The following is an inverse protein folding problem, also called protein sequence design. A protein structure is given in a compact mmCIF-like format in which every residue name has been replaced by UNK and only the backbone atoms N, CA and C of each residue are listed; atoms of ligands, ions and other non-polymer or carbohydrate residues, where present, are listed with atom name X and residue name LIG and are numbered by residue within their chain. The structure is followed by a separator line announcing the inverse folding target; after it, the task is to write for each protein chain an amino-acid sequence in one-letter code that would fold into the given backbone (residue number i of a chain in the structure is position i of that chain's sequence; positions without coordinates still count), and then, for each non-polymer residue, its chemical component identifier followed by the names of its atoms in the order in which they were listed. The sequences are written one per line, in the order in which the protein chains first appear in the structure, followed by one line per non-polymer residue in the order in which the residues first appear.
data_IF_191182155817
#
_entry.id   IF_191182155817
#
_cell.length_a   1.000
_cell.length_b   1.000
_cell.length_c   1.000
_cell.angle_alpha   90.00
_cell.angle_beta   90.00
_cell.angle_gamma   90.00
#
_symmetry.space_group_name_H-M   'P 1'
#
loop_
_entity.id
_entity.type
_entity.pdbx_description
1 polymer ?
#
# COMPACT_ATOMS: atom_id res chain seq x y z
N UNK A 1 -14.06 15.42 10.22
CA UNK A 1 -14.23 15.46 8.57
C UNK A 1 -14.02 14.62 7.71
N UNK A 2 -15.24 13.89 7.56
CA UNK A 2 -14.08 12.56 6.71
C UNK A 2 -13.02 12.69 5.08
N UNK A 3 -12.03 13.18 4.81
CA UNK A 3 -11.63 13.41 3.64
C UNK A 3 -12.69 12.33 2.70
N UNK A 4 -13.23 12.62 1.58
CA UNK A 4 -13.94 12.09 0.54
C UNK A 4 -12.90 11.19 -0.38
N UNK A 5 -13.59 10.11 -0.40
CA UNK A 5 -12.91 9.15 -0.99
C UNK A 5 -13.02 9.69 -2.63
N UNK A 6 -11.85 10.15 -2.75
CA UNK A 6 -11.67 10.72 -4.57
C UNK A 6 -11.37 9.43 -5.08
N UNK A 7 -12.40 9.43 -6.12
CA UNK A 7 -12.19 7.94 -7.24
C UNK A 7 -10.81 7.08 -7.28
N UNK A 8 -9.61 7.94 -7.45
CA UNK A 8 -8.44 7.84 -7.51
C UNK A 8 -8.08 6.76 -6.67
N UNK A 9 -8.61 6.81 -5.40
CA UNK A 9 -8.03 5.78 -4.29
C UNK A 9 -8.36 4.50 -4.27
N UNK A 10 -9.37 4.64 -4.61
CA UNK A 10 -10.32 3.16 -4.86
C UNK A 10 -9.44 2.43 -6.20
N UNK A 11 -9.39 3.35 -7.15
CA UNK A 11 -8.39 2.83 -8.56
C UNK A 11 -7.03 2.14 -8.01
N UNK A 12 -6.23 2.92 -7.27
CA UNK A 12 -4.75 2.24 -6.79
C UNK A 12 -5.07 1.53 -5.72
N UNK A 13 -5.65 1.73 -4.51
CA UNK A 13 -5.89 0.30 -3.78
C UNK A 13 -6.08 -0.95 -4.53
N UNK A 14 -7.38 -0.81 -5.57
CA UNK A 14 -7.57 -2.18 -6.26
C UNK A 14 -6.42 -2.88 -7.30
N UNK A 15 -5.41 -1.41 -7.89
CA UNK A 15 -4.24 -1.98 -7.96
C UNK A 15 -3.07 -2.72 -7.65
N UNK A 16 -3.37 -2.32 -6.32
CA UNK A 16 -2.45 -2.38 -4.96
C UNK A 16 -2.46 -4.36 -5.03
N UNK A 17 -4.11 -3.98 -4.26
CA UNK A 17 -3.94 -5.57 -4.13
C UNK A 17 -4.14 -6.80 -5.16
N UNK A 18 -4.34 -6.64 -6.19
CA UNK A 18 -4.56 -6.96 -7.88
C UNK A 18 -3.25 -7.62 -8.17
N UNK A 19 -2.46 -6.20 -8.19
CA UNK A 19 -0.79 -6.42 -9.01
C UNK A 19 -0.32 -6.44 -8.22
N UNK A 20 0.14 -6.13 -6.75
CA UNK A 20 0.98 -6.54 -5.89
C UNK A 20 1.46 -7.27 -5.14
N UNK A 21 2.29 -7.81 -4.68
CA UNK A 21 3.04 -8.82 -4.43
C UNK A 21 1.89 -10.02 -3.51
N UNK A 22 1.91 -11.22 -3.27
CA UNK A 22 0.97 -11.66 -2.37
C UNK A 22 1.95 -11.93 -1.23
N UNK A 23 3.00 -11.38 -0.76
CA UNK A 23 3.80 -11.61 0.27
C UNK A 23 3.27 -10.03 0.61
N UNK A 24 2.23 -9.23 0.29
CA UNK A 24 2.36 -7.99 0.99
C UNK A 24 0.92 -8.12 1.68
N UNK A 25 0.38 -7.47 2.81
CA UNK A 25 -1.01 -7.53 3.04
C UNK A 25 -1.10 -5.61 2.99
N UNK A 26 -2.87 -5.33 2.47
CA UNK A 26 -2.58 -3.94 2.14
C UNK A 26 -3.89 -3.80 2.94
N UNK A 27 -3.72 -2.57 3.70
CA UNK A 27 -4.77 -2.06 4.18
C UNK A 27 -4.98 -0.76 4.30
N UNK A 28 -6.40 -0.60 3.96
CA UNK A 28 -6.80 0.81 3.64
C UNK A 28 -7.46 1.76 4.63
N UNK A 29 -7.12 3.30 4.86
CA UNK A 29 -8.24 3.69 5.86
C UNK A 29 -7.66 3.91 7.04
N UNK A 30 -6.17 3.25 7.54
CA UNK A 30 -5.63 2.69 8.68
C UNK A 30 -5.91 4.12 9.79
N UNK A 31 -6.37 4.26 10.64
CA UNK A 31 -5.83 5.16 12.23
C UNK A 31 -5.02 5.65 12.63
N UNK A 32 -4.16 5.87 12.41
CA UNK A 32 -2.87 5.49 13.37
C UNK A 32 -2.31 6.29 14.19
N UNK A 33 -3.49 7.66 14.79
CA UNK A 33 -3.36 8.70 15.70
C UNK A 33 -4.76 8.92 15.98
N UNK A 34 -5.22 9.44 17.20
CA UNK A 34 -6.35 10.19 17.69
C UNK A 34 -6.42 11.95 17.16
N UNK A 35 -5.74 11.91 16.58
CA UNK A 35 -6.10 13.28 15.34
C UNK A 35 -5.90 12.80 13.93
N UNK A 36 -6.29 12.94 13.25
CA UNK A 36 -5.92 12.80 11.72
C UNK A 36 -5.01 13.00 10.78
N UNK A 37 -4.30 12.31 10.95
CA UNK A 37 -3.23 11.93 9.54
C UNK A 37 -3.62 10.88 8.84
N UNK A 38 -4.38 10.77 8.02
CA UNK A 38 -5.33 9.62 7.14
C UNK A 38 -4.18 9.28 6.33
N UNK A 39 -3.91 8.13 6.48
CA UNK A 39 -2.66 7.42 5.40
C UNK A 39 -2.99 6.66 4.54
N UNK A 40 -3.30 6.96 2.99
CA UNK A 40 -3.71 6.43 2.25
C UNK A 40 -4.09 4.34 2.62
N UNK A 41 -2.61 4.47 2.57
CA UNK A 41 -2.32 2.88 2.51
C UNK A 41 -1.27 2.46 3.95
N UNK A 42 -1.46 1.50 4.30
CA UNK A 42 -0.26 0.66 5.25
C UNK A 42 -0.31 -1.11 4.49
N UNK A 43 1.57 -1.22 3.90
CA UNK A 43 1.79 -2.53 3.81
C UNK A 43 2.42 -3.05 4.56
N UNK A 44 1.88 -4.60 5.12
CA UNK A 44 2.37 -4.84 5.63
C UNK A 44 3.03 -6.24 5.09
N UNK A 45 4.77 -6.56 5.50
CA UNK A 45 5.06 -7.61 4.52
C UNK A 45 4.64 -8.56 5.48
N UNK A 46 4.06 -9.67 4.85
CA UNK A 46 4.11 -10.95 5.70
C UNK A 46 5.33 -11.72 6.07
N UNK A 47 5.53 -12.73 6.70
CA UNK A 47 6.71 -13.25 7.66
C UNK A 47 6.64 -14.66 6.39
N UNK A 48 7.53 -14.92 5.52
CA UNK A 48 7.04 -15.87 4.69
C UNK A 48 8.42 -17.02 5.69
N UNK A 49 8.52 -17.67 5.62
CA UNK A 49 9.84 -18.98 6.01
C UNK A 49 10.82 -18.61 5.12
N UNK A 50 12.01 -19.24 5.49
CA UNK A 50 13.18 -19.13 5.16
C UNK A 50 13.25 -19.59 3.96
N UNK A 51 13.40 -19.51 2.87
CA UNK A 51 13.87 -20.21 1.64
C UNK A 51 12.73 -19.90 0.62
N UNK A 52 11.45 -19.34 1.22
CA UNK A 52 10.84 -19.44 -0.07
C UNK A 52 11.13 -17.97 -1.04
N UNK A 53 10.94 -18.59 -2.16
CA UNK A 53 11.66 -17.27 -3.34
C UNK A 53 10.62 -16.20 -3.47
N UNK A 54 11.65 -15.15 -3.28
CA UNK A 54 10.61 -13.70 -3.63
C UNK A 54 9.77 -13.43 -4.89
N UNK A 55 8.52 -13.33 -4.31
CA UNK A 55 8.07 -13.83 -5.26
C UNK A 55 8.15 -11.90 -6.64
N UNK A 56 8.09 -12.07 -8.00
CA UNK A 56 8.94 -11.18 -8.25
C UNK A 56 7.25 -10.67 -9.74
N UNK A 57 6.37 -11.25 -9.65
CA UNK A 57 5.00 -11.16 -10.19
C UNK A 57 4.24 -9.83 -10.61
N UNK A 58 5.02 -9.08 -9.66
CA UNK A 58 4.75 -7.43 -9.30
C UNK A 58 4.64 -6.77 -10.28
N UNK A 59 3.44 -6.37 -10.61
CA UNK A 59 3.18 -5.72 -11.79
C UNK A 59 3.10 -3.78 -11.67
N UNK A 60 3.37 -3.68 -10.65
CA UNK A 60 3.55 -2.18 -10.15
C UNK A 60 4.61 -1.92 -9.04
N UNK A 61 5.41 -1.19 -8.87
CA UNK A 61 6.33 -0.71 -7.87
C UNK A 61 7.51 -1.44 -8.01
N UNK A 62 7.71 -1.78 -9.15
CA UNK A 62 8.57 -3.45 -9.53
C UNK A 62 9.75 -3.73 -8.34
N UNK A 63 10.79 -2.47 -8.57
CA UNK A 63 11.53 -2.16 -7.78
C UNK A 63 11.56 -1.62 -6.98
N UNK A 64 10.49 -1.12 -6.20
CA UNK A 64 10.28 -0.48 -5.49
C UNK A 64 9.74 -1.85 -3.82
N UNK A 65 9.34 -2.76 -3.98
CA UNK A 65 8.98 -4.33 -3.44
C UNK A 65 10.14 -4.85 -2.96
N UNK A 66 10.69 -4.70 -3.66
CA UNK A 66 12.26 -5.30 -2.65
C UNK A 66 12.87 -4.71 -1.63
N UNK A 67 12.80 -3.18 -1.64
CA UNK A 67 13.41 -2.20 -0.52
C UNK A 67 12.67 -1.99 0.91
N UNK A 68 11.52 -2.30 0.42
CA UNK A 68 10.39 -1.60 1.65
C UNK A 68 10.55 -2.63 2.58
N UNK A 69 10.66 -2.16 3.49
CA UNK A 69 10.24 -2.11 5.33
C UNK A 69 9.35 -3.17 5.52
N UNK A 70 9.63 -4.23 7.23
CA UNK A 70 8.57 -4.78 7.40
C UNK A 70 6.64 -3.90 7.10
N UNK A 71 6.70 -3.14 7.57
CA UNK A 71 6.01 -1.94 7.36
C UNK A 71 6.67 -0.93 7.03
N UNK A 72 5.11 -0.18 6.20
CA UNK A 72 5.92 0.41 5.17
C UNK A 72 4.03 1.32 4.78
N UNK A 73 4.88 2.56 5.45
CA UNK A 73 3.35 3.54 5.35
C UNK A 73 3.37 4.21 3.66
N UNK A 74 1.92 4.65 2.77
CA UNK A 74 1.87 5.26 1.60
C UNK A 74 0.93 6.31 1.91
N UNK A 75 1.17 7.66 0.76
CA UNK A 75 0.61 8.31 0.55
C UNK A 75 0.05 8.58 -0.99
N UNK A 76 -0.95 8.72 -1.71
CA UNK A 76 -1.23 9.00 -2.84
C UNK A 76 -1.61 10.63 -2.91
N UNK A 77 -0.53 11.22 -4.10
CA UNK A 77 -0.39 12.24 -4.34
C UNK A 77 -0.72 12.31 -5.63
N UNK A 78 -1.71 13.19 -6.19
CA UNK A 78 -2.52 13.31 -7.75
C UNK A 78 -1.77 14.72 -7.70
N UNK A 79 -1.60 15.17 -9.07
CA UNK A 79 -1.91 16.92 -9.59
C UNK A 79 -3.21 17.54 -9.58
N UNK A 80 -4.10 17.08 -9.93
CA UNK A 80 -5.13 17.50 -10.05
C UNK A 80 -6.01 17.93 -8.48
N UNK A 81 -5.37 17.17 -6.95
CA UNK A 81 -5.98 17.54 -5.87
C UNK A 81 -4.56 17.66 -4.82
N UNK A 82 -3.99 19.40 -4.74
CA UNK A 82 -3.11 19.07 -3.76
C UNK A 82 -3.54 18.94 -2.25
#
# INVERSE_FOLDING_TARGET
MGAKRVIWHVGFERNLRRRGPPSFEVRSEVPLSEEPPRLDYLLLRKLTPEGEPVDHSAQTLRHLWPLLPRVSVVEYKSPGHP
#
